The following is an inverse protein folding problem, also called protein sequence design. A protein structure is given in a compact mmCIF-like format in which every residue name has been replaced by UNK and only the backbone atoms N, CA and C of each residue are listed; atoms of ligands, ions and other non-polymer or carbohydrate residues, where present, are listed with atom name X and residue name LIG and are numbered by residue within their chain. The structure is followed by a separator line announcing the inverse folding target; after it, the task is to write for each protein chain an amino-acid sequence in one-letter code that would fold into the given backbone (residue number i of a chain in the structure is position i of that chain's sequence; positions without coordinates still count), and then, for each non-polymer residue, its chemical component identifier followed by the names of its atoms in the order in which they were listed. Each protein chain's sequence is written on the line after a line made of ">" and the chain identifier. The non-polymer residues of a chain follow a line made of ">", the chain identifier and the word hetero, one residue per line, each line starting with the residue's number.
data_IF_865828096948
#
_entry.id   IF_865828096948
#
_cell.length_a   1.000
_cell.length_b   1.000
_cell.length_c   1.000
_cell.angle_alpha   90.00
_cell.angle_beta   90.00
_cell.angle_gamma   90.00
#
_symmetry.space_group_name_H-M   'P 1'
#
loop_
_entity.id
_entity.type
_entity.pdbx_description
1 polymer ?
#
# COMPACT_ATOMS: atom_id res chain seq x y z
N UNK A 1 2.28 -11.94 10.26
CA UNK A 1 2.88 -10.76 9.80
C UNK A 1 3.19 -10.07 11.00
N UNK A 2 4.48 -10.33 11.56
CA UNK A 2 5.06 -9.01 12.66
C UNK A 2 4.73 -7.36 12.05
N UNK A 3 4.39 -6.85 13.49
CA UNK A 3 3.74 -5.44 13.33
C UNK A 3 5.36 -4.21 13.29
N UNK A 4 5.35 -3.57 12.69
CA UNK A 4 6.30 -2.80 11.86
C UNK A 4 6.44 -1.61 12.06
N UNK A 5 7.23 -0.40 12.81
CA UNK A 5 6.98 0.83 12.81
C UNK A 5 7.53 1.58 11.20
N UNK A 6 7.07 2.23 10.32
CA UNK A 6 7.77 2.82 9.28
C UNK A 6 8.74 3.71 9.36
N UNK A 7 9.01 3.99 10.30
CA UNK A 7 10.23 4.99 10.75
C UNK A 7 10.41 5.95 9.27
N UNK A 8 10.11 7.20 9.05
CA UNK A 8 10.39 8.33 8.08
C UNK A 8 11.34 8.76 8.69
N UNK A 9 12.27 9.47 8.14
CA UNK A 9 13.42 10.08 8.53
C UNK A 9 13.06 11.23 9.43
N UNK A 10 12.49 11.84 8.77
CA UNK A 10 11.72 12.80 9.19
C UNK A 10 10.33 12.10 10.22
N UNK A 11 10.36 13.37 11.40
CA UNK A 11 9.07 12.34 12.32
C UNK A 11 7.61 13.18 12.18
N UNK A 12 7.24 13.24 12.63
CA UNK A 12 5.52 13.95 12.45
C UNK A 12 5.47 15.56 12.92
N UNK A 13 5.09 16.48 12.41
CA UNK A 13 5.29 17.43 12.99
C UNK A 13 4.20 18.56 12.76
N UNK A 14 3.87 19.48 13.42
CA UNK A 14 2.24 20.56 13.32
C UNK A 14 2.98 21.63 13.79
N UNK A 15 2.43 22.99 12.65
CA UNK A 15 2.41 24.34 13.55
C UNK A 15 1.03 24.53 12.64
N UNK A 16 0.45 25.49 13.88
CA UNK A 16 -1.32 26.24 13.96
C UNK A 16 -0.88 27.42 14.15
N UNK A 17 -1.84 28.21 13.42
CA UNK A 17 -1.68 30.07 13.39
C UNK A 17 -3.04 29.83 13.51
N UNK A 18 -3.71 30.53 14.43
CA UNK A 18 -5.54 30.75 14.03
C UNK A 18 -5.28 32.76 14.76
N UNK A 19 -5.61 33.57 12.88
CA UNK A 19 -5.46 35.00 13.58
C UNK A 19 -7.22 35.07 12.32
N UNK A 20 -7.49 36.38 13.12
CA UNK A 20 -8.67 36.93 12.14
C UNK A 20 -9.97 36.23 12.00
N UNK A 21 -10.10 34.79 12.83
CA UNK A 21 -11.37 33.85 12.54
C UNK A 21 -10.51 32.51 11.20
N UNK A 22 -9.11 32.76 10.67
CA UNK A 22 -8.83 32.10 10.19
C UNK A 22 -7.84 31.24 10.62
N UNK A 23 -7.69 29.63 10.27
CA UNK A 23 -6.87 28.79 10.45
C UNK A 23 -5.96 28.55 9.61
N UNK A 24 -4.56 28.39 9.61
CA UNK A 24 -3.73 27.96 8.91
C UNK A 24 -3.22 27.19 9.59
N UNK A 25 -3.02 25.71 8.88
CA UNK A 25 -2.24 24.46 9.51
C UNK A 25 -1.20 24.13 8.71
N UNK A 26 0.40 24.19 8.93
CA UNK A 26 1.80 23.44 8.45
C UNK A 26 1.29 22.61 8.62
N UNK A 27 1.32 20.85 8.46
CA UNK A 27 1.17 19.74 8.86
C UNK A 27 2.56 18.61 7.64
N UNK A 28 3.19 17.60 8.43
CA UNK A 28 3.48 16.47 7.84
C UNK A 28 2.69 15.49 7.09
N UNK A 29 1.90 15.69 6.27
CA UNK A 29 0.83 14.90 5.94
C UNK A 29 0.54 14.58 4.43
N UNK A 30 0.50 13.50 4.13
CA UNK A 30 -0.41 12.59 2.64
C UNK A 30 -1.27 13.04 2.21
N UNK A 31 -2.45 13.72 3.47
CA UNK A 31 -3.73 13.84 3.04
C UNK A 31 -4.13 15.68 3.62
N UNK A 32 -3.39 16.85 2.93
CA UNK A 32 -3.84 17.92 3.26
C UNK A 32 -5.29 17.65 3.45
N UNK A 33 -5.71 18.09 2.32
CA UNK A 33 -7.77 18.15 2.20
C UNK A 33 -8.40 17.12 3.24
N UNK A 34 -8.04 15.95 3.66
CA UNK A 34 -8.82 15.20 4.67
C UNK A 34 -8.18 15.68 5.85
N UNK A 35 -7.36 16.40 6.34
CA UNK A 35 -6.89 17.01 7.62
C UNK A 35 -7.74 18.48 7.26
N UNK A 36 -7.87 18.92 6.83
CA UNK A 36 -9.13 20.06 6.32
C UNK A 36 -9.90 19.48 7.20
N UNK A 37 -10.76 18.31 6.21
CA UNK A 37 -12.16 18.29 6.55
C UNK A 37 -12.01 17.85 7.95
N UNK A 38 -11.22 16.67 8.67
CA UNK A 38 -11.53 16.27 9.96
C UNK A 38 -10.94 17.40 10.94
N UNK A 39 -10.04 18.59 11.06
CA UNK A 39 -9.88 19.66 11.36
C UNK A 39 -11.37 20.25 11.55
N UNK A 40 -11.73 20.52 10.43
CA UNK A 40 -13.45 21.07 10.55
C UNK A 40 -14.61 20.86 11.21
N UNK A 41 -14.58 18.94 10.81
CA UNK A 41 -15.69 18.29 12.34
C UNK A 41 -15.24 18.34 13.33
N UNK A 42 -14.03 18.22 13.50
CA UNK A 42 -14.05 18.10 15.11
C UNK A 42 -14.10 19.95 15.79
N UNK A 43 -13.81 20.82 15.29
CA UNK A 43 -13.47 22.18 15.72
C UNK A 43 -14.76 23.25 15.48
N UNK A 44 -15.22 22.34 14.16
CA UNK A 44 -16.76 23.20 14.13
C UNK A 44 -16.56 23.99 13.35
N UNK A 45 -15.39 24.44 12.71
CA UNK A 45 -14.58 25.44 12.37
C UNK A 45 -15.71 25.74 10.42
N UNK A 46 -15.66 26.01 10.18
CA UNK A 46 -16.63 26.24 8.30
C UNK A 46 -14.85 25.79 7.56
N UNK A 47 -14.87 24.92 6.66
CA UNK A 47 -13.62 24.08 6.06
C UNK A 47 -13.44 25.62 5.43
N UNK A 48 -13.33 26.50 4.29
CA UNK A 48 -13.29 27.71 3.90
C UNK A 48 -12.50 28.74 4.41
N UNK A 49 -12.35 27.99 6.37
CA UNK A 49 -12.04 29.33 7.12
C UNK A 49 -10.43 28.29 7.80
N UNK A 50 -10.32 27.00 6.80
CA UNK A 50 -9.29 26.11 7.20
C UNK A 50 -8.31 26.15 5.98
N UNK A 51 -7.22 26.67 6.23
CA UNK A 51 -5.93 26.30 5.23
C UNK A 51 -5.12 25.17 5.74
N UNK A 52 -4.79 24.02 4.72
CA UNK A 52 -3.78 23.25 5.41
C UNK A 52 -2.53 23.15 4.31
N UNK A 53 -1.63 23.21 4.64
CA UNK A 53 -0.29 23.17 4.18
C UNK A 53 0.14 22.06 4.37
N UNK A 54 0.85 21.16 3.36
CA UNK A 54 1.74 20.06 3.42
C UNK A 54 2.78 20.24 2.91
N UNK A 55 4.04 21.26 3.63
CA UNK A 55 5.55 21.57 3.63
C UNK A 55 5.95 20.15 2.45
N UNK A 56 7.51 20.11 2.04
CA UNK A 56 8.25 19.42 1.62
C UNK A 56 8.16 18.40 2.98
N UNK A 57 8.00 16.95 2.69
CA UNK A 57 7.72 15.98 3.84
C UNK A 57 8.80 14.71 3.74
N UNK A 58 9.69 14.37 4.38
CA UNK A 58 11.16 14.19 5.03
C UNK A 58 10.19 12.36 5.09
N UNK A 59 9.65 12.12 4.55
CA UNK A 59 8.87 10.11 4.53
C UNK A 59 7.42 10.35 5.13
N UNK A 60 7.11 9.48 4.60
CA UNK A 60 5.83 9.09 5.34
C UNK A 60 5.10 8.06 5.40
N UNK A 61 5.60 6.98 3.83
CA UNK A 61 5.53 5.52 3.92
C UNK A 61 3.47 4.84 4.84
N UNK A 62 3.05 5.49 4.68
CA UNK A 62 1.34 5.43 5.33
C UNK A 62 1.29 5.70 6.05
N UNK A 63 1.79 6.03 7.22
CA UNK A 63 1.84 6.53 8.69
C UNK A 63 1.09 8.24 8.96
N UNK A 64 1.61 9.14 7.69
CA UNK A 64 1.30 10.15 8.03
C UNK A 64 0.11 10.55 7.24
N UNK A 65 -0.94 9.77 7.09
CA UNK A 65 -2.03 9.54 5.90
C UNK A 65 -3.31 9.89 7.09
N UNK A 66 -3.39 9.55 8.18
CA UNK A 66 -4.64 10.14 9.27
C UNK A 66 -4.13 11.34 9.92
N UNK A 67 -4.99 11.72 10.32
CA UNK A 67 -4.69 13.21 11.55
C UNK A 67 -4.82 12.33 12.53
N UNK A 68 -3.71 12.75 13.22
CA UNK A 68 -3.34 11.89 15.04
C UNK A 68 -3.78 12.95 16.40
N UNK A 69 -3.73 12.46 17.59
CA UNK A 69 -4.25 13.26 18.39
C UNK A 69 -3.81 14.38 18.73
N UNK A 70 -2.02 14.45 18.74
CA UNK A 70 -1.00 15.29 19.16
C UNK A 70 -1.18 16.40 18.17
N UNK A 71 -1.69 16.32 16.64
CA UNK A 71 -1.86 17.61 15.65
C UNK A 71 -2.62 17.93 16.03
N UNK A 72 -3.93 17.38 16.33
CA UNK A 72 -5.13 17.88 16.39
C UNK A 72 -5.33 18.41 17.66
N UNK A 73 -4.27 18.12 19.10
CA UNK A 73 -4.25 19.01 20.30
C UNK A 73 -3.33 20.44 20.05
N UNK A 74 -2.59 19.93 18.91
CA UNK A 74 -1.92 21.28 18.67
C UNK A 74 -2.76 22.16 17.86
N UNK A 75 -3.68 22.07 17.21
CA UNK A 75 -4.57 23.19 16.22
C UNK A 75 -5.39 23.68 17.47
N UNK A 76 -6.03 22.49 18.35
CA UNK A 76 -7.13 23.40 18.84
C UNK A 76 -6.32 24.34 20.22
N UNK A 77 -5.41 24.11 20.48
CA UNK A 77 -4.35 25.09 21.32
C UNK A 77 -3.86 26.05 20.70
N UNK A 78 -3.90 26.25 19.39
CA UNK A 78 -3.28 27.44 18.55
C UNK A 78 -5.03 28.29 18.66
N UNK A 79 -6.22 27.68 18.48
CA UNK A 79 -6.72 28.06 17.97
C UNK A 79 -7.42 29.27 19.87
N UNK A 80 -7.92 27.96 20.58
CA UNK A 80 -7.74 28.67 21.86
C UNK A 80 -7.09 29.67 22.66
N UNK A 81 -5.79 30.11 22.15
CA UNK A 81 -4.46 30.51 22.68
C UNK A 81 -4.64 32.04 21.95
N UNK A 82 -5.27 31.67 20.60
CA UNK A 82 -5.06 32.95 19.43
C UNK A 82 -3.50 33.32 19.19
N UNK A 83 -2.50 32.04 19.02
CA UNK A 83 -1.06 32.46 19.08
C UNK A 83 -0.85 31.05 17.71
N UNK A 84 0.40 31.33 17.37
CA UNK A 84 0.80 30.14 17.02
C UNK A 84 1.79 29.38 18.07
N UNK A 85 0.94 28.00 17.43
CA UNK A 85 1.27 26.50 18.27
C UNK A 85 1.94 25.21 17.91
N UNK A 86 3.80 25.36 17.85
CA UNK A 86 3.95 23.89 17.15
C UNK A 86 4.49 23.01 17.90
N UNK A 87 4.60 22.12 17.28
CA UNK A 87 4.73 20.69 17.92
C UNK A 87 5.70 19.76 16.90
N UNK A 88 6.72 18.99 17.21
CA UNK A 88 6.93 18.10 16.51
C UNK A 88 7.40 16.71 17.25
N UNK A 89 7.26 15.60 16.73
CA UNK A 89 7.69 14.75 17.88
C UNK A 89 9.17 13.99 17.81
N UNK A 90 9.49 13.79 18.79
CA UNK A 90 11.39 13.16 18.80
C UNK A 90 10.82 11.65 18.33
N UNK A 91 12.36 11.00 18.06
CA UNK A 91 12.49 9.41 17.75
C UNK A 91 12.03 8.77 17.98
N UNK A 92 11.68 8.79 19.31
CA UNK A 92 11.17 7.82 20.43
C UNK A 92 9.65 7.88 20.68
N UNK A 93 9.00 9.05 20.46
CA UNK A 93 7.92 9.42 20.91
C UNK A 93 7.11 9.31 19.13
N UNK A 94 7.82 8.84 18.12
CA UNK A 94 7.46 8.53 16.57
C UNK A 94 7.23 7.15 16.76
N UNK A 95 8.23 6.10 17.70
CA UNK A 95 8.40 4.82 17.72
C UNK A 95 7.40 4.13 18.38
N UNK A 96 6.78 4.65 19.52
CA UNK A 96 5.62 4.60 20.68
C UNK A 96 4.45 4.91 20.15
N UNK A 97 4.13 5.90 19.27
CA UNK A 97 2.76 6.90 18.86
C UNK A 97 2.34 6.97 17.87
N UNK A 98 3.01 6.69 17.42
CA UNK A 98 2.72 6.97 15.28
C UNK A 98 2.13 5.63 14.97
N UNK A 99 1.58 5.36 14.58
CA UNK A 99 0.71 4.17 13.99
C UNK A 99 1.66 3.31 13.05
N UNK A 100 1.38 2.40 13.50
CA UNK A 100 1.84 0.69 13.12
C UNK A 100 1.48 0.27 11.95
N UNK A 101 2.95 -0.37 11.23
CA UNK A 101 1.82 -1.19 9.91
C UNK A 101 1.76 -2.57 10.46
N UNK A 102 1.17 -3.71 9.72
CA UNK A 102 0.91 -4.92 9.24
C UNK A 102 0.21 -5.62 11.02
N UNK A 103 0.61 -6.24 11.93
CA UNK A 103 -0.05 -6.70 12.96
C UNK A 103 -0.88 -7.68 12.77
N UNK A 104 -0.75 -8.69 11.99
CA UNK A 104 -1.91 -9.61 11.54
C UNK A 104 -0.90 -11.01 11.88
N UNK A 105 -1.96 -12.05 12.40
CA UNK A 105 -1.59 -13.10 12.46
C UNK A 105 -2.65 -14.36 11.15
N UNK A 106 -1.71 -14.86 10.28
CA UNK A 106 -3.18 -15.96 9.59
C UNK A 106 -3.06 -17.46 9.50
N UNK A 107 -4.07 -17.93 9.68
CA UNK A 107 -4.13 -19.57 9.47
C UNK A 107 -4.46 -19.42 7.93
N UNK A 108 -3.53 -20.14 6.89
CA UNK A 108 -4.46 -19.91 5.73
C UNK A 108 -3.96 -21.81 4.87
N UNK A 109 -5.21 -22.08 4.13
CA UNK A 109 -4.70 -23.32 3.57
C UNK A 109 -5.28 -23.45 2.27
N UNK A 110 -4.40 -23.64 1.34
CA UNK A 110 -4.26 -24.24 -0.21
C UNK A 110 -4.92 -25.51 -0.40
N UNK A 111 -5.74 -25.84 -1.07
CA UNK A 111 -6.00 -26.96 -1.54
C UNK A 111 -5.61 -27.24 -3.20
N UNK A 112 -5.08 -28.11 -3.44
CA UNK A 112 -4.30 -28.47 -4.36
C UNK A 112 -4.61 -29.95 -5.17
N UNK A 113 -4.49 -29.99 -6.41
CA UNK A 113 -4.31 -31.43 -6.95
C UNK A 113 -3.44 -31.64 -7.39
N UNK A 114 -3.15 -33.02 -7.48
CA UNK A 114 -2.31 -33.81 -7.99
C UNK A 114 -1.40 -33.69 -8.77
N UNK A 115 -2.10 -32.89 -9.88
CA UNK A 115 -0.95 -32.02 -10.55
C UNK A 115 -0.85 -30.94 -10.73
N UNK A 116 -0.73 -30.31 -9.25
CA UNK A 116 -0.45 -29.13 -8.99
C UNK A 116 -1.32 -27.84 -8.88
N UNK A 117 -2.76 -28.00 -9.48
CA UNK A 117 -3.35 -26.96 -9.86
C UNK A 117 -4.37 -26.74 -8.90
N UNK A 118 -4.49 -25.58 -8.60
CA UNK A 118 -4.78 -24.99 -6.75
C UNK A 118 -6.53 -24.90 -7.17
N UNK A 119 -6.93 -25.35 -5.98
CA UNK A 119 -8.34 -26.17 -6.44
C UNK A 119 -9.38 -24.33 -5.25
N UNK A 120 -8.73 -24.50 -3.99
CA UNK A 120 -9.42 -23.57 -3.09
C UNK A 120 -8.49 -22.62 -2.17
N UNK A 121 -8.71 -21.83 -1.97
CA UNK A 121 -8.11 -20.98 -1.21
C UNK A 121 -8.86 -20.59 0.63
N UNK A 122 -8.47 -21.13 1.69
CA UNK A 122 -9.19 -20.58 3.46
C UNK A 122 -8.27 -19.66 4.07
N UNK A 123 -8.34 -18.46 4.15
CA UNK A 123 -7.73 -17.84 5.17
C UNK A 123 -8.53 -17.05 6.49
N UNK A 124 -8.29 -17.60 7.88
CA UNK A 124 -8.54 -17.40 8.79
C UNK A 124 -7.44 -16.71 9.47
N UNK A 125 -7.78 -15.34 10.90
CA UNK A 125 -6.89 -14.93 11.16
C UNK A 125 -7.12 -13.79 11.96
N UNK A 126 -6.58 -13.51 13.40
CA UNK A 126 -6.32 -11.82 13.61
C UNK A 126 -5.65 -10.61 13.55
N UNK A 127 -6.26 -9.69 13.58
CA UNK A 127 -5.90 -8.18 13.12
C UNK A 127 -5.66 -7.51 14.58
N UNK A 128 -4.61 -7.27 14.81
CA UNK A 128 -4.22 -6.21 16.30
C UNK A 128 -4.05 -4.78 15.96
N UNK A 129 -4.88 -3.79 16.32
CA UNK A 129 -5.33 -2.75 15.85
C UNK A 129 -5.06 -1.96 16.51
N UNK A 130 -4.67 -2.48 17.46
CA UNK A 130 -3.98 -1.40 18.78
C UNK A 130 -5.58 -0.93 19.69
N UNK A 131 -5.17 0.03 20.93
CA UNK A 131 -5.66 0.27 21.93
C UNK A 131 -7.43 0.87 21.23
N UNK A 132 -7.33 1.51 20.22
CA UNK A 132 -8.17 2.25 19.30
C UNK A 132 -7.93 2.39 18.23
N UNK A 133 -8.78 2.31 17.11
CA UNK A 133 -8.92 2.58 15.31
C UNK A 133 -8.46 3.94 15.39
N UNK A 134 -7.31 4.00 14.47
CA UNK A 134 -6.91 4.73 13.75
C UNK A 134 -7.68 4.77 12.17
N UNK A 135 -8.22 6.41 11.77
CA UNK A 135 -8.65 6.69 10.48
C UNK A 135 -8.74 5.32 9.14
N UNK A 136 -7.34 4.74 9.42
CA UNK A 136 -7.21 3.71 8.35
C UNK A 136 -7.15 2.30 9.19
N UNK A 137 -7.23 1.87 10.32
CA UNK A 137 -6.62 0.59 10.94
C UNK A 137 -6.95 -0.74 10.43
N UNK A 138 -8.44 -0.38 9.86
CA UNK A 138 -9.11 -1.45 9.25
C UNK A 138 -8.55 -1.72 7.76
N UNK A 139 -7.87 -0.37 6.78
CA UNK A 139 -7.85 -0.85 5.29
C UNK A 139 -6.74 -2.02 5.33
N UNK A 140 -5.64 -1.93 5.72
CA UNK A 140 -4.15 -3.40 5.64
C UNK A 140 -5.20 -4.72 5.97
N UNK A 141 -6.37 -4.44 6.47
CA UNK A 141 -6.90 -6.14 6.65
C UNK A 141 -7.45 -6.54 5.55
N UNK A 142 -8.89 -4.92 4.95
CA UNK A 142 -9.77 -5.65 3.90
C UNK A 142 -8.81 -5.39 2.61
N UNK A 143 -7.62 -4.73 2.07
CA UNK A 143 -6.98 -4.97 1.06
C UNK A 143 -5.94 -6.45 0.87
N UNK A 144 -6.09 -7.05 2.38
CA UNK A 144 -5.50 -8.41 2.54
C UNK A 144 -6.10 -9.37 1.82
N UNK A 145 -7.60 -9.31 2.03
CA UNK A 145 -8.72 -10.27 1.95
C UNK A 145 -9.10 -9.98 0.57
N UNK A 146 -8.83 -8.82 -0.06
CA UNK A 146 -9.78 -8.62 -1.53
C UNK A 146 -8.35 -8.95 -2.36
N UNK A 147 -7.07 -9.43 -2.02
CA UNK A 147 -6.09 -9.74 -2.94
C UNK A 147 -5.32 -11.47 -2.54
N UNK A 148 -5.47 -11.80 -1.36
CA UNK A 148 -5.35 -13.28 -0.79
C UNK A 148 -5.14 -14.16 -2.19
N UNK A 149 -6.01 -13.93 -3.60
CA UNK A 149 -5.74 -15.18 -4.42
C UNK A 149 -4.60 -14.86 -5.50
N UNK A 150 -3.90 -13.77 -5.56
CA UNK A 150 -2.99 -13.17 -6.24
C UNK A 150 -2.99 -13.31 -7.42
N UNK A 151 -2.11 -13.28 -8.37
CA UNK A 151 -1.48 -13.94 -9.80
C UNK A 151 -2.56 -15.25 -10.26
N UNK A 152 -3.12 -15.95 -9.33
CA UNK A 152 -3.68 -17.40 -9.87
C UNK A 152 -5.12 -17.53 -9.55
N UNK A 153 -5.32 -18.00 -10.45
CA UNK A 153 -6.44 -18.69 -11.08
C UNK A 153 -7.02 -19.71 -10.16
N UNK A 154 -7.58 -19.28 -8.89
CA UNK A 154 -8.31 -20.41 -7.71
C UNK A 154 -10.02 -19.89 -7.81
N UNK A 155 -10.31 -21.21 -8.03
CA UNK A 155 -11.85 -20.73 -8.71
C UNK A 155 -13.09 -20.36 -7.04
N UNK A 156 -12.64 -20.82 -5.89
CA UNK A 156 -12.59 -20.65 -4.65
C UNK A 156 -12.11 -20.10 -3.61
N UNK A 157 -12.59 -18.86 -3.00
CA UNK A 157 -11.49 -18.55 -1.84
C UNK A 157 -12.68 -17.85 -0.85
N UNK A 158 -12.16 -18.34 0.66
CA UNK A 158 -12.88 -17.77 1.83
C UNK A 158 -11.71 -17.10 2.64
N UNK A 159 -12.11 -16.03 3.35
CA UNK A 159 -11.36 -14.82 4.05
C UNK A 159 -12.24 -14.33 5.02
N UNK A 160 -11.78 -14.42 6.40
CA UNK A 160 -12.34 -14.38 7.77
C UNK A 160 -11.54 -13.47 8.73
N UNK A 161 -10.90 -12.25 8.90
CA UNK A 161 -10.22 -11.88 10.31
C UNK A 161 -10.73 -11.00 10.76
N UNK A 162 -10.51 -11.00 12.33
CA UNK A 162 -11.05 -10.84 13.35
C UNK A 162 -10.55 -9.51 13.87
N UNK A 163 -10.94 -8.44 14.10
CA UNK A 163 -10.13 -7.34 14.48
C UNK A 163 -10.13 -7.45 15.82
N UNK A 164 -8.84 -7.00 17.02
CA UNK A 164 -8.81 -7.48 18.23
C UNK A 164 -8.13 -6.17 18.67
N UNK A 165 -8.99 -5.40 20.13
CA UNK A 165 -7.71 -4.36 20.78
C UNK A 165 -6.89 -4.93 21.59
N UNK A 166 -6.01 -4.29 21.25
CA UNK A 166 -5.05 -4.11 22.50
C UNK A 166 -4.22 -3.02 23.64
N UNK A 167 -3.26 -3.40 24.25
CA UNK A 167 -2.48 -2.06 24.53
C UNK A 167 -1.62 -1.73 23.91
N UNK A 168 -1.54 -1.28 22.83
CA UNK A 168 -0.41 -1.18 21.92
C UNK A 168 -0.83 0.16 21.40
N UNK A 169 -0.26 0.65 20.93
CA UNK A 169 -0.57 2.50 19.05
C UNK A 169 -1.77 1.55 18.22
N UNK A 170 -2.20 2.57 18.02
CA UNK A 170 -2.87 1.93 16.70
C UNK A 170 -1.73 1.05 15.26
N UNK A 171 -2.82 0.44 14.82
CA UNK A 171 -2.18 0.43 13.53
C UNK A 171 -2.88 0.85 12.10
N UNK A 172 -1.93 1.32 11.01
CA UNK A 172 -2.37 1.77 9.97
C UNK A 172 -1.60 1.54 8.80
N UNK A 173 -1.84 1.99 7.80
CA UNK A 173 -1.22 1.48 6.21
C UNK A 173 0.17 2.02 6.37
N UNK A 174 0.90 0.83 5.82
CA UNK A 174 2.54 0.80 5.68
C UNK A 174 2.92 0.49 4.39
N UNK A 175 3.56 0.88 3.67
CA UNK A 175 3.86 0.43 2.46
C UNK A 175 2.84 -0.72 1.45
N UNK A 176 2.47 -0.49 0.90
CA UNK A 176 1.58 -1.32 0.54
C UNK A 176 0.17 -1.99 0.99
N UNK A 177 -0.28 -1.88 2.44
CA UNK A 177 -1.23 -1.69 3.11
C UNK A 177 -2.01 -2.94 2.73
N UNK A 178 -1.67 -4.16 3.28
CA UNK A 178 -2.72 -5.35 3.46
C UNK A 178 -2.61 -6.03 1.83
N UNK A 179 -1.37 -5.54 1.24
CA UNK A 179 -1.01 -5.73 -0.13
C UNK A 179 0.05 -6.95 -0.22
N UNK A 180 0.87 -6.25 0.68
CA UNK A 180 2.16 -7.75 0.93
C UNK A 180 1.92 -8.47 1.98
N UNK A 181 0.89 -8.22 2.82
CA UNK A 181 0.22 -9.79 3.47
C UNK A 181 -0.59 -10.41 2.69
N UNK A 182 -1.35 -10.19 1.68
CA UNK A 182 -1.76 -11.29 0.94
C UNK A 182 -0.88 -11.16 -0.07
N UNK A 183 0.01 -10.84 -0.76
CA UNK A 183 1.24 -11.62 -1.54
C UNK A 183 2.16 -12.77 -0.63
N UNK A 184 2.12 -12.22 0.54
CA UNK A 184 3.12 -13.22 1.30
C UNK A 184 2.69 -14.71 1.16
N UNK A 185 1.27 -14.35 1.84
CA UNK A 185 0.21 -15.62 2.34
C UNK A 185 0.09 -16.60 0.84
N UNK A 186 -0.14 -16.02 -0.24
CA UNK A 186 -0.68 -17.21 -1.04
C UNK A 186 0.83 -17.68 -1.87
N UNK A 187 2.13 -16.60 -1.92
CA UNK A 187 3.59 -16.80 -2.53
C UNK A 187 4.01 -18.32 -1.49
N UNK A 188 3.57 -17.95 -0.04
CA UNK A 188 4.12 -18.49 0.93
C UNK A 188 3.85 -20.34 0.47
N UNK A 189 2.36 -19.92 0.51
CA UNK A 189 1.35 -21.45 0.03
C UNK A 189 1.65 -22.09 -1.15
N UNK A 190 1.86 -21.40 -2.35
CA UNK A 190 2.91 -21.48 -3.78
C UNK A 190 4.09 -22.17 -3.35
N UNK A 191 5.01 -22.16 -2.90
CA UNK A 191 6.44 -22.46 -2.32
C UNK A 191 5.88 -23.79 -1.09
N UNK A 192 5.00 -23.76 -0.66
CA UNK A 192 4.74 -24.92 0.45
C UNK A 192 4.16 -25.59 -0.75
N UNK A 193 3.16 -25.92 -1.49
CA UNK A 193 2.64 -26.98 -2.66
C UNK A 193 3.92 -27.02 -3.05
N UNK A 194 4.46 -26.45 -3.81
CA UNK A 194 5.84 -26.77 -4.60
C UNK A 194 6.56 -27.68 -4.25
N UNK A 195 6.68 -27.63 -2.65
CA UNK A 195 7.84 -28.58 -2.10
C UNK A 195 7.11 -30.15 -1.60
N UNK A 196 5.82 -30.16 -1.24
CA UNK A 196 4.63 -31.33 -1.26
C UNK A 196 4.64 -32.00 -1.86
N UNK A 197 4.62 -31.28 -3.52
CA UNK A 197 4.22 -32.39 -4.90
C UNK A 197 5.47 -32.52 -5.13
N UNK A 198 7.20 -32.17 -4.68
CA UNK A 198 7.75 -31.94 -5.52
C UNK A 198 7.88 -31.21 -6.90
N UNK A 199 7.30 -30.42 -7.18
CA UNK A 199 7.55 -29.51 -8.48
C UNK A 199 7.88 -28.37 -8.37
N UNK A 200 8.87 -28.04 -9.01
CA UNK A 200 9.13 -26.75 -9.47
C UNK A 200 8.51 -25.45 -8.90
N UNK A 201 9.06 -24.46 -8.14
CA UNK A 201 8.75 -23.67 -7.27
C UNK A 201 7.89 -22.17 -8.51
N UNK A 202 8.73 -22.24 -9.57
CA UNK A 202 8.47 -21.54 -10.94
C UNK A 202 7.19 -22.58 -11.84
N UNK A 203 7.54 -23.93 -11.91
CA UNK A 203 6.31 -24.24 -12.52
C UNK A 203 4.92 -24.31 -11.95
N UNK A 204 4.98 -24.50 -10.50
CA UNK A 204 3.72 -24.86 -10.27
C UNK A 204 2.92 -23.03 -10.05
N UNK A 205 3.42 -21.81 -10.43
CA UNK A 205 2.84 -20.78 -10.20
C UNK A 205 2.36 -20.79 -11.57
N UNK A 206 3.76 -20.81 -12.94
CA UNK A 206 2.79 -20.95 -14.31
C UNK A 206 1.78 -21.88 -14.66
N UNK A 207 1.66 -22.87 -13.79
CA UNK A 207 -0.09 -23.81 -14.26
C UNK A 207 -0.77 -23.19 -13.54
N UNK A 208 -0.81 -22.54 -12.69
CA UNK A 208 -1.52 -21.48 -11.58
C UNK A 208 -2.21 -20.18 -12.31
N UNK A 209 -1.01 -19.47 -13.27
CA UNK A 209 -1.42 -17.96 -13.38
C UNK A 209 -2.34 -17.70 -14.04
N UNK A 210 -3.30 -16.51 -13.95
CA UNK A 210 -4.73 -16.13 -14.84
C UNK A 210 -3.67 -15.90 -16.17
N UNK A 211 -4.19 -16.40 -17.10
CA UNK A 211 -3.88 -16.26 -18.34
C UNK A 211 -4.39 -14.87 -19.20
N UNK A 212 -3.26 -14.32 -20.12
CA UNK A 212 -3.65 -12.81 -20.81
C UNK A 212 -5.03 -12.71 -21.19
N UNK A 213 -5.48 -14.10 -22.04
CA UNK A 213 -6.98 -13.84 -22.44
C UNK A 213 -8.09 -14.26 -22.01
N UNK A 214 -7.65 -14.50 -20.04
CA UNK A 214 -8.97 -14.31 -18.86
C UNK A 214 -8.87 -13.28 -18.24
N UNK A 215 -8.19 -12.14 -18.65
CA UNK A 215 -8.63 -10.67 -18.57
C UNK A 215 -9.84 -9.91 -19.57
N UNK A 216 -10.83 -8.93 -18.72
CA UNK A 216 -10.73 -8.79 -17.17
C UNK A 216 -11.05 -9.62 -16.45
N UNK A 217 -10.09 -10.20 -15.08
CA UNK A 217 -10.56 -11.82 -14.69
C UNK A 217 -11.39 -10.90 -13.30
N UNK A 218 -12.24 -11.85 -12.60
CA UNK A 218 -13.17 -11.50 -11.92
C UNK A 218 -12.94 -12.92 -10.54
N UNK A 219 -12.09 -11.84 -9.47
CA UNK A 219 -11.58 -12.81 -8.67
C UNK A 219 -13.06 -13.20 -7.67
N UNK A 220 -12.58 -14.24 -6.98
CA UNK A 220 -13.32 -14.68 -6.04
C UNK A 220 -13.74 -13.67 -4.87
N UNK A 221 -13.08 -12.45 -4.41
CA UNK A 221 -12.69 -11.92 -4.01
C UNK A 221 -14.03 -10.57 -4.11
N UNK A 222 -14.75 -11.22 -5.32
CA UNK A 222 -15.40 -10.22 -6.15
C UNK A 222 -14.60 -8.73 -6.76
N UNK A 223 -12.62 -8.67 -6.69
CA UNK A 223 -12.09 -8.01 -7.90
C UNK A 223 -12.22 -8.17 -9.33
N UNK A 224 -12.51 -7.39 -9.99
CA UNK A 224 -11.77 -7.37 -11.38
C UNK A 224 -10.59 -6.58 -11.31
N UNK A 225 -10.01 -7.83 -11.91
CA UNK A 225 -8.26 -7.55 -12.78
C UNK A 225 -8.55 -6.90 -13.97
N UNK A 226 -7.88 -5.79 -14.43
CA UNK A 226 -7.85 -5.38 -15.71
C UNK A 226 -7.38 -6.02 -16.83
N UNK A 227 -5.84 -5.86 -16.41
CA UNK A 227 -4.97 -7.08 -17.23
C UNK A 227 -3.83 -7.33 -16.89
N UNK A 228 -3.23 -8.30 -17.31
CA UNK A 228 -2.26 -8.73 -17.15
C UNK A 228 -1.31 -9.85 -18.00
N UNK A 229 0.27 -9.84 -17.85
CA UNK A 229 0.81 -10.80 -18.32
C UNK A 229 1.94 -11.56 -17.34
N UNK A 230 1.65 -12.49 -16.43
CA UNK A 230 2.11 -12.76 -15.15
C UNK A 230 3.33 -14.04 -15.48
N UNK A 231 3.27 -14.92 -16.49
CA UNK A 231 3.67 -15.65 -16.99
C UNK A 231 5.06 -14.95 -17.57
N UNK A 232 4.78 -13.69 -18.84
CA UNK A 232 5.97 -12.91 -19.34
C UNK A 232 6.80 -12.40 -18.38
N UNK A 233 6.58 -11.90 -16.77
CA UNK A 233 7.55 -11.57 -16.17
C UNK A 233 8.15 -12.59 -15.13
N UNK A 234 7.67 -13.35 -14.98
CA UNK A 234 8.00 -14.55 -14.18
C UNK A 234 9.25 -14.69 -15.68
N UNK A 235 9.45 -15.44 -16.45
CA UNK A 235 10.06 -15.76 -17.34
C UNK A 235 11.10 -14.67 -17.44
N UNK A 236 11.21 -13.33 -17.64
CA UNK A 236 11.92 -12.69 -17.67
C UNK A 236 12.95 -12.42 -16.14
N UNK A 237 12.27 -12.30 -15.34
CA UNK A 237 12.73 -13.05 -14.09
C UNK A 237 13.58 -13.89 -13.69
N UNK A 238 13.35 -15.34 -14.45
CA UNK A 238 14.13 -16.76 -14.49
C UNK A 238 15.37 -16.40 -15.32
N UNK A 239 15.22 -15.58 -15.97
CA UNK A 239 16.29 -15.52 -16.90
C UNK A 239 17.47 -14.56 -16.84
N UNK A 240 16.95 -13.40 -15.92
CA UNK A 240 17.90 -12.35 -15.62
C UNK A 240 19.09 -12.90 -14.22
N UNK A 241 18.42 -14.23 -13.90
CA UNK A 241 18.78 -14.69 -12.55
C UNK A 241 19.72 -16.15 -12.89
N UNK A 242 19.92 -16.37 -14.02
CA UNK A 242 20.46 -17.76 -14.60
C UNK A 242 19.68 -19.12 -13.92
N UNK A 243 17.79 -19.10 -13.73
CA UNK A 243 17.12 -19.62 -12.85
C UNK A 243 18.31 -21.43 -12.75
N UNK A 244 18.25 -21.98 -14.04
CA UNK A 244 18.58 -23.48 -14.18
C UNK A 244 20.01 -23.13 -13.89
N UNK A 245 20.96 -22.40 -14.22
CA UNK A 245 22.63 -22.17 -13.58
C UNK A 245 22.43 -22.24 -11.83
N UNK A 246 21.59 -21.56 -11.44
CA UNK A 246 21.30 -21.31 -9.99
C UNK A 246 20.93 -22.96 -9.19
N UNK A 247 20.03 -23.32 -9.79
CA UNK A 247 19.28 -24.30 -9.33
C UNK A 247 20.05 -25.47 -9.19
N UNK A 248 21.17 -25.76 -10.80
CA UNK A 248 22.33 -26.46 -10.44
C UNK A 248 23.47 -26.14 -9.55
N UNK A 249 23.69 -25.19 -9.06
CA UNK A 249 24.50 -24.82 -8.06
C UNK A 249 24.40 -24.68 -6.85
N UNK A 250 22.57 -24.67 -6.26
CA UNK A 250 22.15 -25.01 -5.40
C UNK A 250 21.92 -26.25 -4.74
N UNK A 251 21.83 -27.17 -5.71
CA UNK A 251 22.17 -28.58 -5.40
C UNK A 251 23.73 -29.14 -5.32
N UNK A 252 24.99 -28.41 -5.99
CA UNK A 252 26.35 -28.64 -5.75
C UNK A 252 26.33 -28.02 -4.47
N UNK A 253 26.21 -27.00 -4.01
CA UNK A 253 26.58 -26.67 -2.40
C UNK A 253 26.00 -27.13 -1.32
N UNK A 254 24.64 -27.58 -1.90
CA UNK A 254 23.65 -28.52 -0.21
C UNK A 254 24.84 -29.47 0.03
N UNK A 255 25.54 -30.57 -1.07
CA UNK A 255 26.35 -31.41 -0.73
C UNK A 255 27.77 -31.22 0.36
N UNK A 256 28.28 -29.88 0.12
CA UNK A 256 29.11 -29.55 0.55
C UNK A 256 28.43 -28.50 2.09
N UNK A 257 27.51 -28.49 2.79
CA UNK A 257 26.90 -27.86 3.62
C UNK A 257 26.49 -26.83 3.42
N UNK A 258 26.31 -25.85 2.48
CA UNK A 258 26.08 -24.44 2.16
C UNK A 258 25.28 -24.64 1.68
N UNK A 259 24.08 -23.82 1.92
CA UNK A 259 23.04 -23.49 2.10
C UNK A 259 22.42 -22.26 1.31
N UNK A 260 22.42 -22.27 0.09
CA UNK A 260 21.88 -21.43 -0.89
C UNK A 260 20.04 -21.03 -1.29
N UNK A 261 19.41 -20.29 -1.18
CA UNK A 261 18.15 -19.55 -0.74
C UNK A 261 18.17 -19.31 -2.11
N UNK A 262 16.57 -19.14 -3.04
CA UNK A 262 16.01 -18.68 -4.04
C UNK A 262 14.83 -18.19 -3.74
N UNK A 263 13.80 -17.52 -3.37
CA UNK A 263 13.09 -16.44 -3.30
C UNK A 263 12.21 -16.39 -4.82
N UNK A 264 10.76 -16.80 -4.89
CA UNK A 264 10.47 -16.26 -5.89
C UNK A 264 8.57 -15.93 -5.47
N UNK A 265 8.13 -14.56 -5.90
CA UNK A 265 6.99 -14.18 -5.65
C UNK A 265 6.69 -13.18 -6.73
N UNK A 266 4.97 -13.59 -6.71
CA UNK A 266 4.94 -13.01 -8.07
C UNK A 266 3.46 -12.25 -7.80
N UNK A 267 3.20 -11.16 -7.36
CA UNK A 267 2.59 -10.51 -6.89
C UNK A 267 1.21 -9.47 -7.82
N UNK A 268 0.16 -9.39 -7.38
CA UNK A 268 -0.93 -8.60 -7.85
C UNK A 268 -1.16 -7.19 -7.10
N UNK A 269 -0.95 -6.05 -7.70
CA UNK A 269 -1.62 -4.49 -6.64
C UNK A 269 -2.60 -3.80 -6.99
N UNK A 270 -3.28 -3.38 -6.25
CA UNK A 270 -4.68 -1.93 -7.08
C UNK A 270 -3.99 -0.81 -6.85
N UNK A 271 -3.36 -0.68 -7.84
CA UNK A 271 -2.66 1.04 -7.68
C UNK A 271 -4.16 1.81 -7.76
N UNK A 272 -3.98 3.07 -7.68
CA UNK A 272 -4.89 4.34 -8.00
C UNK A 272 -6.08 4.11 -7.59
N UNK A 273 -7.03 3.94 -6.43
CA UNK A 273 -8.00 3.75 -5.88
C UNK A 273 -9.17 4.76 -6.70
N UNK A 274 -9.86 4.46 -7.47
CA UNK A 274 -11.19 5.11 -7.87
C UNK A 274 -12.41 5.05 -6.85
N UNK A 275 -12.84 6.00 -6.99
CA UNK A 275 -14.64 5.86 -6.30
C UNK A 275 -15.36 4.39 -6.19
N UNK A 276 -15.15 4.04 -7.49
CA UNK A 276 -15.79 2.85 -7.47
C UNK A 276 -15.25 1.82 -6.66
N UNK A 277 -13.94 1.80 -6.56
CA UNK A 277 -12.80 0.64 -6.17
C UNK A 277 -12.76 0.75 -4.57
N UNK A 278 -13.79 1.94 -4.01
CA UNK A 278 -13.70 2.24 -2.85
C UNK A 278 -14.48 1.80 -1.91
N UNK A 279 -15.75 1.41 -2.67
CA UNK A 279 -17.43 1.57 -1.95
C UNK A 279 -17.63 2.93 -1.51
N UNK A 280 -17.09 3.53 -1.99
CA UNK A 280 -18.24 5.05 -2.11
C UNK A 280 -17.91 6.20 -0.67
N UNK A 281 -16.73 5.76 0.10
CA UNK A 281 -16.35 6.50 1.28
C UNK A 281 -15.16 7.22 1.11
N UNK A 282 -14.12 6.55 0.46
CA UNK A 282 -12.93 6.99 0.07
C UNK A 282 -12.78 7.26 -1.01
N UNK A 283 -12.95 8.64 -1.63
CA UNK A 283 -12.57 9.38 -2.76
C UNK A 283 -11.60 10.33 -2.50
N UNK A 284 -10.40 10.29 -3.28
CA UNK A 284 -9.47 11.57 -3.66
C UNK A 284 -9.95 11.93 -4.67
N UNK A 285 -10.94 13.15 -4.03
CA UNK A 285 -11.29 14.68 -4.96
C UNK A 285 -10.04 15.17 -5.66
N UNK A 286 -10.36 15.10 -7.05
CA UNK A 286 -10.43 15.63 -7.57
C UNK A 286 -10.88 17.10 -8.00
N UNK A 287 -10.58 18.01 -7.93
CA UNK A 287 -11.09 19.64 -8.50
C UNK A 287 -10.20 20.40 -8.42
N UNK A 288 -9.67 21.18 -10.01
CA UNK A 288 -9.33 22.59 -9.74
C UNK A 288 -7.40 22.35 -9.57
N UNK A 289 -7.09 21.99 -11.01
CA UNK A 289 -5.87 22.65 -11.49
C UNK A 289 -4.27 22.17 -11.28
N UNK A 290 -4.86 21.83 -10.18
CA UNK A 290 -3.31 21.71 -9.62
C UNK A 290 -3.65 19.53 -9.15
N UNK A 291 -2.49 18.92 -9.08
CA UNK A 291 -3.10 17.56 -8.92
C UNK A 291 -2.64 17.69 -7.65
N UNK A 292 -4.10 16.96 -6.83
CA UNK A 292 -4.53 16.89 -4.96
C UNK A 292 -3.26 16.11 -4.46
N UNK A 293 -2.79 15.26 -5.23
CA UNK A 293 -1.59 14.09 -4.60
C UNK A 293 -0.41 15.23 -4.74
N UNK A 294 0.47 15.46 -3.49
CA UNK A 294 1.94 16.10 -3.51
C UNK A 294 3.31 15.24 -3.75
N UNK A 295 3.87 15.57 -4.12
CA UNK A 295 5.31 14.83 -4.37
C UNK A 295 5.96 14.54 -3.35
N UNK A 296 6.38 13.46 -3.13
CA UNK A 296 7.94 12.85 -1.85
C UNK A 296 9.13 12.25 -2.75
N UNK A 297 9.64 13.34 -2.54
CA UNK A 297 11.26 13.35 -2.88
C UNK A 297 11.53 13.83 -4.18
N UNK A 298 12.80 14.06 -5.03
CA UNK A 298 12.60 14.58 -5.65
C UNK A 298 11.89 14.06 -7.45
N UNK A 299 11.94 13.11 -7.38
CA UNK A 299 10.55 11.76 -8.33
C UNK A 299 10.02 12.44 -9.16
N UNK A 300 8.95 13.08 -8.52
CA UNK A 300 7.31 13.38 -8.98
C UNK A 300 7.51 14.54 -9.47
N UNK A 301 8.03 15.84 -8.82
CA UNK A 301 7.56 16.83 -9.61
C UNK A 301 8.66 16.91 -11.12
N UNK A 302 9.70 16.14 -11.65
CA UNK A 302 10.08 15.50 -12.20
C UNK A 302 8.98 14.99 -13.33
N UNK A 303 8.25 14.05 -13.24
CA UNK A 303 7.23 13.23 -14.01
C UNK A 303 6.04 13.95 -14.18
N UNK A 304 5.69 14.76 -13.60
CA UNK A 304 4.55 15.54 -14.31
C UNK A 304 5.03 16.70 -15.14
N UNK A 305 6.42 17.74 -15.12
CA UNK A 305 6.92 18.22 -15.90
C UNK A 305 7.38 17.72 -17.44
N UNK A 306 7.30 16.27 -17.48
CA UNK A 306 7.56 15.45 -18.62
C UNK A 306 6.36 15.09 -19.64
N UNK A 307 5.27 15.55 -18.90
CA UNK A 307 4.31 15.47 -19.67
C UNK A 307 3.50 16.95 -20.66
N UNK A 308 4.24 17.65 -20.37
CA UNK A 308 4.03 19.38 -21.06
C UNK A 308 5.28 19.43 -22.31
N UNK A 309 6.08 18.54 -22.86
CA UNK A 309 6.89 18.50 -23.73
C UNK A 309 6.55 17.77 -25.09
N UNK A 310 5.78 18.44 -25.71
CA UNK A 310 5.13 18.13 -26.51
C UNK A 310 5.66 19.50 -28.08
N UNK A 311 6.67 18.58 -28.62
CA UNK A 311 7.50 19.27 -29.70
C UNK A 311 6.21 19.57 -30.93
N UNK A 312 6.07 20.69 -31.08
CA UNK A 312 4.87 21.21 -32.46
C UNK A 312 5.38 20.56 -33.49
N UNK A 313 4.51 20.61 -34.64
CA UNK A 313 4.95 19.81 -36.01
C UNK A 313 5.43 21.28 -36.41
N UNK A 314 6.66 20.69 -37.20
CA UNK A 314 7.24 21.54 -38.53
C UNK A 314 6.75 21.63 -39.78
N UNK A 315 5.40 22.79 -39.70
CA UNK A 315 4.92 22.67 -41.57
C UNK A 315 5.86 23.28 -42.24
N UNK A 316 6.68 22.41 -42.93
CA UNK A 316 7.38 22.88 -44.26
C UNK A 316 6.23 23.10 -45.20
N UNK A 317 5.97 23.94 -45.92
CA UNK A 317 5.10 24.03 -47.40
C UNK A 317 6.03 24.13 -48.34
N UNK A 318 5.89 23.63 -49.65
CA UNK A 318 6.42 23.64 -50.64
C UNK A 318 5.44 24.49 -51.62
N UNK A 319 6.48 25.92 -52.42
CA UNK A 319 5.68 26.01 -53.61
C UNK A 319 6.88 26.99 -54.06
N UNK A 320 7.42 26.62 -55.46
CA UNK A 320 7.98 27.52 -56.30
C UNK A 320 7.27 28.04 -56.99
N UNK A 321 7.77 29.50 -57.66
CA UNK A 321 7.41 30.21 -58.46
C UNK A 321 7.21 31.66 -58.38
#
# INVERSE_FOLDING_TARGET
>A
HQRLAPIPLEARGCLAHYQGGQLTVWISTQMPHRVRADVSAVLGLPEHRIRVIAPEVGGGFGCKAGLYDDELVTVAAAVRLGRPVKWVETRSESLLATAQGRGQVHEAELAVATDGTFLGLRVTGLSDLGAYPETFSAVPVVLAARLITGAYRIPAASCAVRGVYTHKTPTAPYRGAGRPEGAYLIERLADLAAAELGLDPAEIRRRNFIRPEEFPYRAPSGLVYDTGRYALTLDRALEMVDYRAFRAEQARLRREGRYLGLGLSTFVETSAPSKRASGGRAGTWASGSRPSSRPRGPGRRGRWRSRDGSTGPSASSPRGA
#
